data_IF_246192415959
#
_entry.id   IF_246192415959
#
_cell.length_a   1.000
_cell.length_b   1.000
_cell.length_c   1.000
_cell.angle_alpha   90.00
_cell.angle_beta   90.00
_cell.angle_gamma   90.00
#
_symmetry.space_group_name_H-M   'P 1'
#
loop_
_entity.id
_entity.type
_entity.pdbx_description
1 polymer ?
#
# COMPACT_ATOMS: atom_id res chain seq x y z
N UNK A 1 1.39 19.55 0.69
CA UNK A 1 0.33 18.61 1.55
C UNK A 1 0.80 17.34 2.28
N UNK A 2 1.29 17.08 3.91
CA UNK A 2 2.25 16.21 4.47
C UNK A 2 2.00 14.89 4.36
N UNK A 3 0.83 13.97 3.08
CA UNK A 3 0.93 13.26 3.01
C UNK A 3 1.97 12.64 1.32
N UNK A 4 2.06 13.79 0.88
CA UNK A 4 3.07 14.13 -0.09
C UNK A 4 4.90 13.69 0.41
N UNK A 5 4.90 14.07 1.45
CA UNK A 5 5.91 14.28 2.51
C UNK A 5 6.19 12.67 2.84
N UNK A 6 5.02 12.47 3.92
CA UNK A 6 5.42 10.93 4.31
C UNK A 6 5.47 10.19 3.24
N UNK A 7 4.98 10.17 1.13
CA UNK A 7 5.28 9.02 0.57
C UNK A 7 6.63 9.50 0.39
N UNK A 8 7.69 10.64 0.29
CA UNK A 8 8.77 10.83 -0.18
C UNK A 8 9.79 10.47 0.93
N UNK A 9 9.08 10.68 2.05
CA UNK A 9 10.75 10.01 3.58
C UNK A 9 10.18 8.42 3.27
N UNK A 10 8.98 7.38 3.27
CA UNK A 10 8.65 6.17 3.26
C UNK A 10 9.59 5.57 2.29
N UNK A 11 9.73 6.04 0.91
CA UNK A 11 10.20 5.78 -0.25
C UNK A 11 11.67 5.78 -0.34
N UNK A 12 12.55 7.57 0.80
CA UNK A 12 13.68 7.27 1.15
C UNK A 12 14.22 6.32 1.77
N UNK A 13 13.79 5.59 2.55
CA UNK A 13 14.11 4.33 3.08
C UNK A 13 14.50 3.10 2.58
N UNK A 14 13.38 2.78 1.12
CA UNK A 14 13.57 1.61 1.32
C UNK A 14 14.39 2.06 -0.37
N UNK A 15 14.81 3.03 -0.45
CA UNK A 15 15.73 3.41 -1.57
C UNK A 15 17.12 3.42 -0.72
N UNK A 16 17.43 3.93 0.44
CA UNK A 16 18.26 3.29 1.33
C UNK A 16 19.19 1.85 1.87
N UNK A 17 17.71 1.09 1.76
CA UNK A 17 18.27 -0.02 1.72
C UNK A 17 18.68 -0.79 0.69
N UNK A 18 17.97 -0.62 -0.15
CA UNK A 18 18.24 -1.14 -1.63
C UNK A 18 19.56 -0.56 -1.97
N UNK A 19 19.88 0.62 -1.83
CA UNK A 19 21.04 0.78 -2.13
C UNK A 19 22.54 0.27 -0.87
N UNK A 20 21.88 0.16 0.05
CA UNK A 20 22.70 -0.65 1.15
C UNK A 20 23.05 -2.23 0.36
N UNK A 21 22.35 -2.94 0.06
CA UNK A 21 22.22 -3.93 -0.33
C UNK A 21 22.99 -4.25 -1.60
N UNK A 22 22.70 -3.26 -2.87
CA UNK A 22 23.18 -3.54 -3.57
C UNK A 22 22.26 -3.83 -4.87
N UNK A 23 22.60 -3.73 -5.96
CA UNK A 23 22.10 -4.51 -7.54
C UNK A 23 21.73 -6.11 -7.58
N UNK A 24 22.94 -6.29 -6.66
CA UNK A 24 21.93 -7.94 -6.64
C UNK A 24 21.18 -8.34 -6.01
N UNK A 25 20.45 -7.15 -4.82
CA UNK A 25 19.45 -8.56 -3.94
C UNK A 25 18.29 -8.19 -5.19
N UNK A 26 18.12 -7.28 -6.13
CA UNK A 26 16.64 -7.16 -7.18
C UNK A 26 16.28 -8.33 -7.31
N UNK A 27 17.33 -9.29 -7.55
CA UNK A 27 16.71 -10.79 -8.14
C UNK A 27 15.79 -11.36 -7.32
N UNK A 28 16.11 -11.12 -5.62
CA UNK A 28 15.61 -11.92 -4.56
C UNK A 28 14.22 -11.90 -4.57
N UNK A 29 12.97 -12.94 -4.84
CA UNK A 29 12.08 -13.25 -4.75
C UNK A 29 11.23 -12.87 -3.24
N UNK A 30 10.00 -12.42 -3.06
CA UNK A 30 9.37 -11.39 -1.67
C UNK A 30 8.40 -13.12 -1.75
N UNK A 31 8.11 -12.81 -1.18
CA UNK A 31 6.75 -14.00 -0.27
C UNK A 31 5.17 -13.14 -1.12
N UNK A 32 5.49 -12.13 -1.25
CA UNK A 32 3.96 -11.47 -2.21
C UNK A 32 4.23 -11.77 -3.57
N UNK A 33 3.14 -13.03 -4.18
CA UNK A 33 2.85 -13.80 -5.64
C UNK A 33 3.82 -13.85 -5.93
N UNK A 34 5.47 -14.43 -5.38
CA UNK A 34 6.78 -14.64 -5.96
C UNK A 34 7.82 -13.34 -6.86
N UNK A 35 6.85 -12.71 -6.45
CA UNK A 35 7.65 -11.39 -7.42
C UNK A 35 8.80 -11.33 -7.02
N UNK A 36 9.95 -10.28 -7.49
CA UNK A 36 11.21 -10.33 -7.07
C UNK A 36 11.23 -9.19 -6.39
N UNK A 37 12.41 -8.75 -6.12
CA UNK A 37 12.47 -7.18 -5.23
C UNK A 37 12.49 -6.30 -6.78
N UNK A 38 12.98 -6.34 -7.96
CA UNK A 38 12.83 -5.93 -9.21
C UNK A 38 11.49 -5.50 -9.81
N UNK A 39 10.64 -6.97 -9.61
CA UNK A 39 9.30 -6.63 -9.88
C UNK A 39 8.66 -5.88 -8.79
N UNK A 40 8.84 -5.45 -7.39
CA UNK A 40 8.32 -4.33 -6.93
C UNK A 40 8.41 -3.41 -7.33
N UNK A 41 10.38 -3.21 -7.52
CA UNK A 41 10.14 -1.44 -7.90
C UNK A 41 9.64 -0.92 -9.08
N UNK A 42 9.65 -2.01 -9.64
CA UNK A 42 8.87 -2.25 -11.88
C UNK A 42 7.46 -1.68 -11.44
N UNK A 43 6.82 -2.30 -10.65
CA UNK A 43 5.32 -1.73 -10.21
C UNK A 43 5.09 -0.66 -9.27
N UNK A 44 6.47 -0.31 -8.17
CA UNK A 44 6.07 1.02 -8.05
C UNK A 44 6.57 2.36 -8.54
N UNK A 45 7.46 2.19 -9.66
CA UNK A 45 7.49 3.54 -10.53
C UNK A 45 6.63 3.54 -11.79
N UNK A 46 5.96 2.54 -11.99
CA UNK A 46 4.87 2.25 -12.86
C UNK A 46 3.42 3.18 -12.29
N UNK A 47 3.47 3.07 -11.02
CA UNK A 47 2.32 3.90 -10.52
C UNK A 47 2.89 5.11 -9.95
N UNK A 48 4.00 5.49 -9.69
CA UNK A 48 4.21 6.87 -9.80
C UNK A 48 4.14 7.71 -10.78
N UNK A 49 4.70 7.13 -11.37
CA UNK A 49 4.19 7.63 -12.81
C UNK A 49 2.70 7.89 -12.89
N UNK A 50 1.96 6.87 -13.07
CA UNK A 50 0.30 7.19 -13.44
C UNK A 50 -0.26 8.36 -12.21
N UNK A 51 0.37 9.05 -10.77
CA UNK A 51 0.15 9.40 -10.55
C UNK A 51 0.60 11.01 -11.04
N UNK A 52 1.41 11.09 -11.18
CA UNK A 52 1.74 11.90 -11.97
C UNK A 52 0.74 12.36 -12.88
N UNK A 53 0.67 11.63 -13.96
CA UNK A 53 -0.63 11.66 -15.04
C UNK A 53 -1.65 11.90 -14.52
N UNK A 54 -1.80 11.71 -13.79
CA UNK A 54 -3.87 11.69 -12.74
C UNK A 54 -3.76 13.54 -12.83
N UNK A 55 -2.60 13.88 -11.88
CA UNK A 55 -2.59 14.99 -11.95
C UNK A 55 -2.63 16.32 -12.92
N UNK A 56 -2.26 15.82 -13.96
CA UNK A 56 -2.23 16.80 -15.31
C UNK A 56 -3.66 17.15 -15.97
N UNK A 57 -4.85 15.79 -15.31
CA UNK A 57 -5.79 15.93 -16.04
C UNK A 57 -6.23 15.54 -17.24
N UNK A 58 -7.44 15.84 -17.69
CA UNK A 58 -7.84 15.29 -18.98
C UNK A 58 -7.85 13.58 -19.57
N UNK A 59 -7.14 13.37 -20.21
CA UNK A 59 -6.84 12.02 -20.74
C UNK A 59 -5.65 11.46 -20.21
N UNK A 60 -4.87 12.14 -20.22
CA UNK A 60 -3.36 11.51 -19.63
C UNK A 60 -3.30 10.67 -19.02
N UNK A 61 -4.14 10.40 -17.98
CA UNK A 61 -3.95 8.85 -17.16
C UNK A 61 -4.52 7.68 -18.24
N UNK A 62 -5.79 8.19 -18.27
CA UNK A 62 -6.13 7.08 -19.65
C UNK A 62 -5.27 6.75 -20.79
N UNK A 63 -4.69 7.57 -21.53
CA UNK A 63 -3.56 7.07 -21.93
C UNK A 63 -2.28 6.43 -21.58
N UNK A 64 -2.36 6.37 -20.78
CA UNK A 64 -1.00 5.98 -19.62
C UNK A 64 -1.56 4.55 -19.52
N UNK A 65 -2.65 4.52 -18.68
CA UNK A 65 -2.99 3.15 -17.99
C UNK A 65 -4.05 2.17 -19.39
N UNK A 66 -4.62 2.91 -19.88
CA UNK A 66 -5.31 2.34 -21.28
C UNK A 66 -4.34 0.64 -21.62
N UNK A 67 -3.32 0.56 -22.29
CA UNK A 67 -2.24 -0.04 -22.81
C UNK A 67 -1.90 -1.18 -21.87
N UNK A 68 -1.90 -1.05 -20.44
CA UNK A 68 -1.58 -2.01 -19.15
C UNK A 68 -2.67 -2.53 -18.50
N UNK A 69 -4.03 -2.03 -18.80
CA UNK A 69 -5.35 -2.32 -18.54
C UNK A 69 -5.29 -3.11 -19.25
N UNK A 70 -5.74 -3.27 -20.67
CA UNK A 70 -6.32 -3.69 -21.86
C UNK A 70 -5.55 -5.63 -21.75
N UNK A 71 -3.98 -5.58 -21.69
CA UNK A 71 -3.03 -6.51 -21.15
C UNK A 71 -3.56 -7.40 -19.73
N UNK A 72 -4.17 -7.07 -18.87
CA UNK A 72 -4.91 -7.44 -17.50
C UNK A 72 -6.01 -7.59 -17.68
N UNK A 73 -6.87 -6.97 -18.97
CA UNK A 73 -8.11 -7.50 -18.89
C UNK A 73 -8.03 -8.82 -20.03
N UNK A 74 -6.95 -9.33 -20.53
CA UNK A 74 -6.78 -9.84 -21.67
C UNK A 74 -6.16 -11.53 -20.92
N UNK A 75 -6.10 -11.29 -19.22
CA UNK A 75 -5.37 -11.77 -18.16
C UNK A 75 -4.27 -12.34 -18.09
N UNK A 76 -3.29 -11.32 -18.90
CA UNK A 76 -2.22 -11.17 -17.91
C UNK A 76 -1.99 -10.44 -16.34
N UNK A 77 -1.09 -11.21 -15.74
CA UNK A 77 -0.88 -10.30 -14.37
C UNK A 77 -0.36 -9.08 -14.60
N UNK A 78 -0.21 -8.20 -13.47
CA UNK A 78 -0.08 -6.98 -13.23
C UNK A 78 1.56 -7.03 -13.54
N UNK A 79 2.22 -7.95 -13.00
CA UNK A 79 4.06 -7.78 -13.50
C UNK A 79 3.77 -8.24 -15.02
N UNK A 80 3.39 -9.27 -15.47
CA UNK A 80 3.84 -9.56 -17.09
C UNK A 80 3.28 -7.88 -17.72
N UNK A 81 1.95 -7.41 -17.12
CA UNK A 81 1.52 -6.25 -17.58
C UNK A 81 2.57 -4.65 -18.15
N UNK A 82 3.29 -4.91 -17.10
CA UNK A 82 3.94 -3.45 -16.53
C UNK A 82 5.29 -3.59 -17.47
N UNK A 83 5.62 -4.90 -17.71
CA UNK A 83 7.22 -5.41 -18.70
C UNK A 83 7.50 -4.49 -20.12
N UNK A 84 6.16 -4.23 -20.74
CA UNK A 84 6.27 -3.50 -21.70
C UNK A 84 6.53 -1.64 -22.14
N UNK A 85 5.55 -1.77 -20.99
CA UNK A 85 5.77 -0.25 -20.41
C UNK A 85 7.62 -0.02 -19.59
N UNK A 86 8.48 -0.99 -19.27
CA UNK A 86 9.18 -0.89 -18.81
C UNK A 86 10.61 -0.80 -19.53
N UNK A 87 9.75 -1.20 -21.04
CA UNK A 87 10.75 -1.01 -22.15
C UNK A 87 12.33 -1.49 -21.95
N UNK A 88 12.40 -2.64 -21.28
CA UNK A 88 13.68 -3.43 -21.36
C UNK A 88 14.40 -2.47 -20.10
N UNK A 89 13.64 -1.40 -18.93
CA UNK A 89 14.36 -0.97 -18.01
C UNK A 89 15.03 -1.73 -16.42
N UNK A 90 16.12 -1.82 -16.11
CA UNK A 90 16.25 -2.90 -14.86
C UNK A 90 17.13 -2.61 -14.33
N UNK A 91 17.80 -3.36 -13.39
CA UNK A 91 18.57 -3.52 -12.59
C UNK A 91 18.95 -1.87 -11.84
N UNK A 92 20.69 -1.06 -12.34
CA UNK A 92 20.55 0.28 -11.46
C UNK A 92 20.02 0.96 -12.07
N UNK A 93 19.36 1.14 -13.38
CA UNK A 93 18.74 1.66 -14.03
C UNK A 93 17.07 1.83 -13.65
N UNK A 94 16.38 0.90 -13.04
CA UNK A 94 14.76 0.71 -12.67
C UNK A 94 15.17 1.52 -11.50
N UNK A 95 15.89 1.14 -10.56
CA UNK A 95 16.33 1.78 -9.28
C UNK A 95 16.70 3.60 -9.13
N UNK A 96 17.27 3.79 -10.63
CA UNK A 96 17.47 5.45 -10.77
C UNK A 96 16.34 6.19 -11.51
N UNK A 97 15.41 5.17 -12.25
CA UNK A 97 14.17 5.92 -12.73
C UNK A 97 12.89 6.08 -11.94
N UNK A 98 13.08 4.70 -10.52
CA UNK A 98 12.10 5.10 -10.03
C UNK A 98 12.76 5.84 -8.60
N UNK A 99 13.45 6.11 -8.11
CA UNK A 99 13.83 7.13 -7.49
C UNK A 99 13.78 8.37 -7.98
N UNK A 100 13.87 8.87 -9.41
CA UNK A 100 13.19 10.13 -9.95
C UNK A 100 12.12 10.39 -9.96
N UNK A 101 10.85 8.95 -10.17
CA UNK A 101 9.40 9.15 -10.32
C UNK A 101 9.32 9.59 -8.74
N UNK A 102 10.01 9.04 -7.81
CA UNK A 102 9.85 9.77 -6.08
C UNK A 102 9.61 11.14 -6.06
N UNK A 103 10.51 11.78 -6.58
CA UNK A 103 10.96 13.42 -6.38
C UNK A 103 10.01 13.65 -7.37
N UNK A 104 8.95 13.73 -8.63
CA UNK A 104 8.58 13.64 -9.60
C UNK A 104 7.14 13.83 -9.04
N UNK A 105 6.59 12.55 -7.95
CA UNK A 105 5.44 12.52 -7.55
C UNK A 105 5.53 13.53 -6.39
N UNK A 106 6.79 13.36 -5.54
CA UNK A 106 6.55 14.90 -4.32
C UNK A 106 6.32 15.99 -5.00
N UNK A 107 7.14 16.44 -6.18
CA UNK A 107 7.07 17.92 -6.52
C UNK A 107 5.58 18.22 -7.06
N UNK A 108 5.01 17.24 -7.43
CA UNK A 108 3.89 17.16 -8.14
C UNK A 108 2.47 17.36 -7.11
N UNK A 109 2.67 16.62 -6.16
CA UNK A 109 1.58 16.42 -5.06
C UNK A 109 2.03 17.77 -3.86
N UNK A 110 2.82 18.02 -3.21
CA UNK A 110 3.41 18.72 -2.55
C UNK A 110 2.22 19.90 -1.72
N UNK A 111 2.28 20.52 -3.37
CA UNK A 111 1.77 22.19 -3.22
C UNK A 111 0.50 22.18 -3.96
N UNK A 112 0.05 20.62 -4.87
CA UNK A 112 -1.78 19.99 -5.43
C UNK A 112 -2.82 20.93 -4.28
N UNK A 113 -3.49 20.96 -4.71
CA UNK A 113 -4.72 21.07 -4.26
C UNK A 113 -5.59 19.87 -3.59
N UNK A 114 -5.85 19.43 -2.41
CA UNK A 114 -5.58 18.14 -1.45
C UNK A 114 -7.04 17.67 -1.87
N UNK A 115 -8.28 18.75 -2.24
CA UNK A 115 -9.25 18.36 -2.41
C UNK A 115 -9.65 17.88 -4.13
N UNK A 116 -8.39 18.28 -4.61
CA UNK A 116 -8.34 18.22 -7.29
C UNK A 116 -8.91 16.51 -6.18
N UNK A 117 -10.04 16.30 -7.96
CA UNK A 117 -10.70 15.14 -7.82
C UNK A 117 -9.81 14.22 -9.30
N UNK A 118 -9.15 13.35 -8.83
CA UNK A 118 -7.99 12.77 -10.22
C UNK A 118 -8.77 11.43 -10.16
N UNK A 119 -8.10 10.46 -11.39
CA UNK A 119 -8.46 9.22 -12.05
C UNK A 119 -8.19 7.98 -11.60
N UNK A 120 -8.37 7.55 -11.03
CA UNK A 120 -7.09 6.26 -10.69
C UNK A 120 -7.42 4.86 -11.67
N UNK A 121 -6.77 3.90 -11.10
CA UNK A 121 -7.75 2.23 -11.72
C UNK A 121 -8.76 1.63 -11.07
N UNK A 122 -9.65 2.39 -10.05
CA UNK A 122 -11.11 2.35 -9.94
C UNK A 122 -11.95 3.51 -9.62
N UNK A 123 -12.53 3.99 -8.73
CA UNK A 123 -13.64 5.20 -8.76
C UNK A 123 -12.53 6.10 -8.33
N UNK A 124 -12.69 7.78 -8.55
CA UNK A 124 -12.48 8.94 -8.84
C UNK A 124 -12.00 9.20 -7.15
N UNK A 125 -11.09 9.94 -6.91
CA UNK A 125 -10.46 10.41 -5.44
C UNK A 125 -10.06 11.39 -4.90
N UNK A 126 -9.73 12.00 -4.67
CA UNK A 126 -9.03 13.33 -4.12
C UNK A 126 -7.88 13.14 -4.24
N UNK A 127 -6.57 14.15 -4.65
CA UNK A 127 -5.36 14.11 -4.20
C UNK A 127 -4.85 13.89 -3.20
N UNK A 128 -5.30 14.16 -2.43
CA UNK A 128 -4.90 13.86 -0.83
C UNK A 128 -4.84 11.82 -0.59
N UNK A 129 -6.06 11.27 -1.08
CA UNK A 129 -6.27 9.66 -1.30
C UNK A 129 -5.14 8.99 -1.98
N UNK A 130 -5.10 9.88 -3.03
CA UNK A 130 -4.34 9.38 -4.17
C UNK A 130 -2.84 8.93 -3.22
N UNK A 131 -2.11 10.67 -3.21
CA UNK A 131 -0.90 10.25 -2.85
C UNK A 131 -0.77 9.54 -1.77
N UNK A 132 -1.72 9.33 -0.37
CA UNK A 132 -2.06 8.47 0.80
C UNK A 132 -2.08 6.78 -0.09
N UNK A 133 -2.59 6.66 -0.83
CA UNK A 133 -2.53 5.64 -1.56
C UNK A 133 -1.31 5.28 -2.35
N UNK A 134 -0.63 6.45 -2.88
CA UNK A 134 0.94 6.01 -3.48
C UNK A 134 1.90 5.43 -2.17
N UNK A 135 1.88 6.42 -1.15
CA UNK A 135 2.13 5.87 0.40
C UNK A 135 1.77 4.27 1.08
N UNK A 136 0.97 4.41 0.74
CA UNK A 136 0.22 2.69 1.44
C UNK A 136 0.71 2.09 0.64
N UNK A 137 0.90 1.97 -0.98
CA UNK A 137 1.45 1.11 -1.78
C UNK A 137 3.04 0.96 -1.35
N UNK A 138 3.66 1.73 -1.14
CA UNK A 138 5.09 1.67 -1.26
C UNK A 138 5.44 1.56 0.45
N UNK A 139 5.05 1.54 1.47
CA UNK A 139 4.91 0.83 2.54
C UNK A 139 4.76 -0.65 2.97
N UNK A 140 3.75 -0.79 2.29
CA UNK A 140 3.06 -2.47 1.71
C UNK A 140 4.43 -3.46 1.14
N UNK A 141 4.71 -2.66 -0.16
CA UNK A 141 5.58 -3.30 -0.68
C UNK A 141 7.24 -3.47 0.24
N UNK A 142 7.42 -1.99 0.26
CA UNK A 142 8.61 -2.05 1.37
C UNK A 142 8.81 -2.86 2.34
N UNK A 143 7.44 -3.12 3.14
CA UNK A 143 7.53 -4.31 4.48
C UNK A 143 7.80 -5.88 3.66
N UNK A 144 7.55 -6.03 2.34
CA UNK A 144 7.87 -7.19 1.91
C UNK A 144 8.98 -7.33 0.46
N UNK A 145 9.95 -6.16 0.76
CA UNK A 145 11.17 -6.49 0.53
C UNK A 145 12.41 -6.35 1.77
N UNK A 146 11.69 -5.62 3.03
CA UNK A 146 12.52 -6.00 4.10
C UNK A 146 12.11 -7.11 4.52
N UNK A 147 11.18 -7.79 4.57
CA UNK A 147 10.67 -9.36 5.02
C UNK A 147 12.33 -10.28 4.32
N UNK A 148 11.78 -9.93 2.68
CA UNK A 148 12.79 -11.18 1.97
C UNK A 148 14.33 -11.05 2.25
N UNK A 149 14.75 -9.35 2.59
CA UNK A 149 16.22 -9.21 2.81
C UNK A 149 16.46 -9.62 4.05
N UNK A 150 15.49 -10.27 5.06
CA UNK A 150 15.83 -10.10 7.12
C UNK A 150 16.14 -9.05 7.24
N UNK A 151 16.22 -7.94 7.06
CA UNK A 151 16.06 -6.65 7.34
C UNK A 151 14.98 -6.43 8.33
N UNK A 152 15.29 -5.65 9.63
CA UNK A 152 14.49 -4.75 10.29
C UNK A 152 13.63 -3.33 10.14
N UNK A 153 13.27 -3.14 9.64
CA UNK A 153 11.94 -1.62 9.43
C UNK A 153 11.95 -0.54 10.62
N UNK A 154 12.45 -0.07 10.56
CA UNK A 154 11.75 1.68 11.74
C UNK A 154 10.56 2.33 11.37
N UNK A 155 9.96 1.69 12.15
CA UNK A 155 8.67 2.53 11.72
C UNK A 155 8.20 3.48 12.41
N UNK A 156 7.50 4.40 11.87
CA UNK A 156 7.82 6.01 11.69
C UNK A 156 5.95 6.29 12.31
N UNK A 157 6.11 7.40 12.60
CA UNK A 157 4.58 8.24 12.59
C UNK A 157 3.68 8.72 11.50
N UNK A 158 4.54 8.59 10.61
CA UNK A 158 3.84 9.31 9.53
C UNK A 158 3.00 7.96 8.80
N UNK A 159 3.19 6.33 8.93
CA UNK A 159 1.98 5.80 9.13
C UNK A 159 0.63 5.75 8.87
N UNK A 160 0.45 6.93 10.16
CA UNK A 160 -0.89 7.43 10.45
C UNK A 160 -1.93 7.88 9.34
N UNK A 161 -2.06 8.18 7.81
CA UNK A 161 -2.17 8.57 7.40
C UNK A 161 -2.82 7.55 6.39
N UNK A 162 -1.88 6.26 6.18
CA UNK A 162 -2.32 4.87 5.89
C UNK A 162 -3.39 4.44 6.93
N UNK A 163 -2.90 4.24 7.76
CA UNK A 163 -3.73 3.74 9.12
C UNK A 163 -5.62 3.87 9.20
N UNK A 164 -5.22 5.33 8.82
CA UNK A 164 -6.50 5.99 8.39
C UNK A 164 -7.04 5.93 7.50
N UNK A 165 -6.40 5.27 6.36
CA UNK A 165 -6.95 4.87 4.83
C UNK A 165 -7.53 3.91 5.06
N UNK A 166 -6.94 2.97 5.78
CA UNK A 166 -7.56 0.99 6.29
C UNK A 166 -8.80 1.55 7.00
N UNK A 167 -8.73 2.74 8.34
CA UNK A 167 -10.12 2.58 9.01
C UNK A 167 -11.04 2.59 8.22
N UNK A 168 -11.34 3.72 7.32
CA UNK A 168 -12.04 4.15 6.59
C UNK A 168 -12.05 3.08 5.18
N UNK A 169 -11.57 2.08 4.64
CA UNK A 169 -11.68 1.09 4.52
C UNK A 169 -13.02 0.52 4.42
N UNK A 170 -13.11 0.40 5.63
CA UNK A 170 -13.95 -0.91 6.62
C UNK A 170 -15.35 -1.10 5.58
N UNK A 171 -15.94 -0.07 4.84
CA UNK A 171 -16.88 -0.38 4.33
C UNK A 171 -16.96 -0.71 3.13
N UNK A 172 -15.62 -0.50 2.42
CA UNK A 172 -15.48 -1.03 1.26
C UNK A 172 -14.89 -2.01 1.02
N UNK A 173 -14.18 -3.32 1.70
CA UNK A 173 -13.64 -4.48 2.29
C UNK A 173 -15.23 -5.18 2.08
N UNK A 174 -16.45 -4.75 2.52
CA UNK A 174 -17.46 -5.62 2.23
C UNK A 174 -18.13 -5.63 1.44
N UNK A 175 -18.34 -3.95 0.71
CA UNK A 175 -18.85 -3.60 -0.65
C UNK A 175 -18.39 -4.50 -1.61
N UNK A 176 -17.20 -3.87 -2.10
CA UNK A 176 -16.21 -4.84 -2.74
C UNK A 176 -16.22 -6.58 -3.20
N UNK A 177 -16.72 -7.45 -2.11
CA UNK A 177 -17.46 -8.34 -2.29
C UNK A 177 -18.76 -8.72 -2.17
N UNK A 178 -19.71 -7.64 -2.44
CA UNK A 178 -21.07 -7.89 -2.29
C UNK A 178 -21.21 -8.55 -1.25
N UNK A 179 -21.05 -8.42 -0.03
CA UNK A 179 -21.28 -8.46 1.50
C UNK A 179 -22.12 -7.56 1.83
N UNK A 180 -23.00 -7.55 3.03
CA UNK A 180 -23.40 -6.61 3.69
C UNK A 180 -22.56 -5.92 5.27
N UNK A 181 -22.09 -5.01 4.71
CA UNK A 181 -21.67 -4.16 5.92
C UNK A 181 -21.58 -4.72 7.25
N UNK A 182 -21.08 -4.67 8.41
CA UNK A 182 -21.52 -5.49 9.72
C UNK A 182 -21.62 -4.46 10.88
N UNK A 183 -22.75 -4.29 11.54
CA UNK A 183 -22.89 -3.30 12.89
C UNK A 183 -22.03 -3.62 14.11
N UNK A 184 -22.04 -2.87 14.92
CA UNK A 184 -21.93 -1.63 14.94
C UNK A 184 -20.12 -1.61 14.37
N UNK A 185 -19.52 -0.15 13.69
CA UNK A 185 -18.56 -0.55 13.12
C UNK A 185 -17.24 -0.60 14.39
N UNK A 186 -16.38 -1.22 14.17
CA UNK A 186 -15.76 -1.57 15.13
C UNK A 186 -14.41 0.10 15.57
N UNK A 187 -14.64 -0.14 17.19
CA UNK A 187 -13.84 0.86 17.67
C UNK A 187 -12.43 0.51 17.79
N UNK A 188 -11.22 2.03 17.00
CA UNK A 188 -9.67 1.24 17.51
C UNK A 188 -9.01 1.90 18.02
N UNK A 189 -8.29 1.27 18.97
CA UNK A 189 -7.11 1.79 20.17
C UNK A 189 -5.65 1.35 19.38
N UNK A 190 -5.05 2.08 19.02
CA UNK A 190 -3.84 1.76 18.25
C UNK A 190 -2.80 2.44 18.93
N UNK A 191 -1.46 1.92 19.26
CA UNK A 191 -0.24 2.33 19.98
C UNK A 191 0.63 2.67 18.38
N UNK A 192 0.65 4.22 18.40
CA UNK A 192 1.79 4.26 17.12
C UNK A 192 2.85 3.87 17.65
N UNK A 193 4.09 3.75 16.49
CA UNK A 193 5.54 3.64 16.61
C UNK A 193 6.16 4.42 17.61
N UNK A 194 5.77 5.87 18.02
CA UNK A 194 6.27 7.11 18.77
C UNK A 194 5.65 6.35 20.42
N UNK A 195 4.59 6.04 20.61
CA UNK A 195 3.97 5.77 21.78
C UNK A 195 2.73 6.03 21.88
N UNK A 196 2.55 7.30 21.37
CA UNK A 196 0.95 7.46 21.24
C UNK A 196 0.19 6.79 20.81
N UNK A 197 -1.19 7.06 21.20
CA UNK A 197 -2.31 6.22 21.42
C UNK A 197 -3.30 7.04 20.22
N UNK A 198 -3.52 6.02 19.65
CA UNK A 198 -4.08 6.86 18.15
C UNK A 198 -6.18 5.83 18.27
N UNK A 199 -7.16 6.90 18.10
CA UNK A 199 -8.54 6.27 18.40
C UNK A 199 -9.32 6.59 16.76
N UNK A 200 -9.69 5.61 17.05
CA UNK A 200 -10.91 6.07 15.50
C UNK A 200 -12.56 5.33 15.93
N UNK A 201 -13.30 6.08 15.14
CA UNK A 201 -15.02 6.01 15.41
C UNK A 201 -15.06 5.71 17.19
N UNK A 202 -16.82 5.52 17.10
CA UNK A 202 -17.25 4.82 18.74
C UNK A 202 -16.72 4.21 19.65
N UNK A 203 -16.23 5.27 20.68
CA UNK A 203 -15.75 4.48 21.72
C UNK A 203 -16.61 3.20 22.76
N UNK A 204 -17.65 3.83 22.39
CA UNK A 204 -19.14 3.05 23.25
C UNK A 204 -19.31 2.03 21.93
N UNK A 205 -18.17 1.68 20.86
CA UNK A 205 -18.73 0.22 20.22
C UNK A 205 -18.66 -1.10 20.86
N UNK A 206 -19.57 -1.68 20.91
CA UNK A 206 -19.54 -3.25 21.30
C UNK A 206 -18.24 -3.97 20.92
N UNK A 207 -17.91 -3.56 19.41
CA UNK A 207 -16.89 -4.31 18.83
C UNK A 207 -15.31 -3.43 18.58
N UNK A 208 -14.24 -4.22 18.66
CA UNK A 208 -13.06 -3.27 18.82
C UNK A 208 -12.17 -4.05 18.21
N UNK A 209 -10.96 -3.02 18.11
CA UNK A 209 -9.55 -3.46 17.38
C UNK A 209 -7.93 -2.87 18.66
N UNK A 210 -7.67 -3.75 19.19
CA UNK A 210 -6.67 -3.02 20.05
C UNK A 210 -5.22 -3.68 19.50
N UNK A 211 -4.42 -3.12 19.33
CA UNK A 211 -3.10 -3.27 19.70
C UNK A 211 -2.01 -2.00 19.01
N UNK A 212 -0.96 -2.59 18.08
CA UNK A 212 0.11 -1.75 17.65
C UNK A 212 -0.77 -1.00 15.99
N UNK A 213 -0.69 0.22 15.77
CA UNK A 213 -0.64 0.73 14.04
C UNK A 213 -0.15 0.13 12.96
N UNK A 214 1.13 -0.42 13.52
CA UNK A 214 1.84 -1.15 12.45
C UNK A 214 1.09 -2.84 11.97
N UNK A 215 0.88 -3.47 13.17
CA UNK A 215 -0.11 -5.02 13.24
C UNK A 215 -1.15 -4.07 12.47
N UNK A 216 -2.05 -3.54 12.14
CA UNK A 216 -3.25 -3.35 11.71
C UNK A 216 -2.96 -2.34 10.37
N UNK A 217 -2.02 -1.75 10.15
CA UNK A 217 -1.56 -1.75 8.74
C UNK A 217 -1.06 -2.91 8.18
N UNK A 218 -0.45 -3.67 8.21
CA UNK A 218 -0.09 -5.09 7.63
C UNK A 218 -0.90 -5.74 7.68
N UNK A 219 -2.51 -5.76 8.57
CA UNK A 219 -3.88 -6.52 8.04
C UNK A 219 -4.18 -5.92 6.85
N UNK A 220 -4.76 -4.62 7.10
CA UNK A 220 -5.53 -4.08 5.91
C UNK A 220 -4.79 -3.72 4.53
N UNK A 221 -3.11 -3.99 4.54
CA UNK A 221 -2.59 -3.48 3.21
C UNK A 221 -2.53 -5.43 3.03
N UNK A 222 -2.75 -6.35 3.76
CA UNK A 222 -2.32 -7.49 3.47
C UNK A 222 -1.50 -8.36 3.72
N UNK A 223 -0.33 -7.55 4.11
CA UNK A 223 1.50 -7.71 4.27
C UNK A 223 1.04 -8.95 5.06
N UNK A 224 0.27 -9.08 6.02
CA UNK A 224 0.26 -10.19 6.91
C UNK A 224 -0.95 -10.95 7.42
N UNK A 225 -1.78 -12.02 7.72
CA UNK A 225 -2.62 -12.47 7.92
C UNK A 225 -2.93 -11.86 9.49
N UNK A 226 -4.09 -11.36 10.08
CA UNK A 226 -4.22 -11.08 11.12
C UNK A 226 -4.11 -12.11 12.24
N UNK A 227 -3.99 -13.31 11.87
CA UNK A 227 -3.80 -14.43 12.73
C UNK A 227 -2.37 -14.55 13.42
N UNK A 228 -1.22 -13.60 12.60
CA UNK A 228 -0.15 -13.63 13.09
C UNK A 228 0.33 -12.30 13.43
N UNK A 229 -0.44 -11.77 13.93
CA UNK A 229 0.09 -10.44 14.49
C UNK A 229 -0.62 -10.93 16.38
N UNK A 230 -0.30 -9.78 16.94
CA UNK A 230 -1.03 -9.91 18.35
C UNK A 230 -1.99 -9.13 18.30
N UNK A 231 -3.10 -7.95 17.40
CA UNK A 231 -4.04 -7.42 17.61
C UNK A 231 -4.93 -8.29 17.95
N UNK A 232 -5.72 -7.81 19.41
CA UNK A 232 -6.73 -8.27 19.93
C UNK A 232 -8.24 -7.87 19.24
N UNK A 233 -9.21 -8.34 19.26
CA UNK A 233 -10.31 -8.09 18.50
C UNK A 233 -11.28 -9.10 19.01
N UNK A 234 -12.32 -8.30 19.03
CA UNK A 234 -13.79 -8.33 19.85
C UNK A 234 -14.71 -7.97 19.57
N UNK A 235 -15.89 -8.73 19.51
CA UNK A 235 -16.68 -8.36 18.70
C UNK A 235 -17.05 -9.24 17.13
N UNK A 236 -18.10 -9.56 16.77
CA UNK A 236 -18.08 -9.86 14.68
C UNK A 236 -17.95 -9.13 14.28
N UNK A 237 -18.44 -7.91 13.91
CA UNK A 237 -18.24 -6.72 13.05
C UNK A 237 -16.58 -7.23 13.18
N UNK A 238 -15.48 -6.92 13.64
CA UNK A 238 -14.09 -6.54 13.71
C UNK A 238 -13.85 -8.26 13.41
N UNK A 239 -14.30 -9.30 13.89
CA UNK A 239 -14.33 -10.39 13.77
C UNK A 239 -13.62 -10.78 12.38
N UNK A 240 -14.97 -10.22 11.78
CA UNK A 240 -15.85 -10.59 10.10
C UNK A 240 -14.95 -9.65 9.34
N UNK A 241 -14.49 -8.42 9.90
CA UNK A 241 -13.76 -7.19 9.10
C UNK A 241 -11.82 -8.03 8.80
N UNK A 242 -11.37 -8.59 10.03
CA UNK A 242 -10.32 -8.78 9.47
C UNK A 242 -10.56 -10.53 8.63
N UNK A 243 -11.07 -11.06 8.50
CA UNK A 243 -11.14 -11.99 7.62
C UNK A 243 -10.77 -11.73 6.35
N UNK A 244 -11.01 -10.22 6.01
CA UNK A 244 -11.51 -9.80 4.89
C UNK A 244 -10.57 -8.33 4.42
N UNK A 245 -10.18 -7.81 5.41
CA UNK A 245 -9.20 -6.24 5.37
C UNK A 245 -8.67 -6.22 4.13
N UNK A 246 -9.15 -4.98 3.43
CA UNK A 246 -8.67 -4.59 2.10
C UNK A 246 -8.80 -3.55 2.22
N UNK A 247 -7.48 -2.70 2.37
CA UNK A 247 -7.63 -0.74 2.37
C UNK A 247 -7.43 -0.62 0.74
N UNK A 248 -6.63 -1.21 -0.88
CA UNK A 248 -6.38 -0.87 -1.71
C UNK A 248 -7.40 -1.80 -2.56
N UNK A 249 -7.61 -0.93 -3.91
CA UNK A 249 -8.31 -0.42 -4.80
C UNK A 249 -7.89 -2.19 -5.77
N UNK A 250 -8.84 -2.32 -6.31
CA UNK A 250 -8.99 -3.56 -7.42
C UNK A 250 -10.04 -4.66 -6.77
N UNK A 251 -9.98 -5.45 -7.34
CA UNK A 251 -10.72 -6.81 -7.11
C UNK A 251 -11.14 -7.25 -5.63
N UNK A 252 -11.82 -7.92 -5.05
CA UNK A 252 -11.98 -8.69 -4.04
C UNK A 252 -10.06 -9.86 -4.19
N UNK A 253 -9.45 -9.75 -2.71
CA UNK A 253 -8.21 -10.07 -2.88
C UNK A 253 -8.24 -10.68 -1.32
N UNK A 254 -7.93 -11.98 -0.96
CA UNK A 254 -7.77 -12.47 0.21
C UNK A 254 -6.79 -12.66 1.07
N UNK A 255 -6.47 -12.17 2.23
CA UNK A 255 -5.55 -12.27 2.99
C UNK A 255 -4.53 -13.31 2.89
N UNK A 256 -3.42 -13.02 3.02
CA UNK A 256 -2.39 -14.49 2.75
C UNK A 256 -2.41 -15.06 4.07
N UNK A 257 -2.62 -16.73 3.05
CA UNK A 257 -2.59 -17.63 4.82
C UNK A 257 -1.78 -17.39 5.63
N UNK A 258 -1.53 -17.48 7.09
CA UNK A 258 -1.56 -18.00 8.65
C UNK A 258 0.10 -18.30 7.99
N UNK A 259 0.88 -17.71 8.49
CA UNK A 259 2.07 -17.84 8.15
C UNK A 259 2.94 -18.34 7.06
N UNK A 260 2.18 -17.71 6.43
CA UNK A 260 2.79 -17.50 4.80
C UNK A 260 3.85 -16.45 4.52
N UNK A 261 4.37 -14.91 5.06
CA UNK A 261 4.62 -13.94 5.14
C UNK A 261 4.87 -13.80 6.41
N UNK A 262 6.90 -13.45 6.28
CA UNK A 262 7.04 -13.18 7.57
C UNK A 262 8.66 -12.80 7.51
N UNK A 263 9.41 -12.25 7.75
CA UNK A 263 11.21 -11.65 7.79
C UNK A 263 12.01 -13.17 7.90
N UNK A 264 12.23 -13.21 6.76
CA UNK A 264 13.75 -14.31 6.66
C UNK A 264 14.53 -14.20 7.62
N UNK A 265 15.09 -15.32 8.05
CA UNK A 265 15.93 -15.53 9.22
C UNK A 265 15.56 -15.33 10.76
N UNK A 266 13.90 -15.15 10.63
CA UNK A 266 13.52 -14.88 12.13
C UNK A 266 13.20 -17.00 12.61
#
# INVERSE_FOLDING_TARGET
MEQAKDFFDESKDLHELLNAEGVGCLSTATMFKNWTIEDVIGHLYLFNYGAVETLKGGDHFDNFWKPINDQVLDGKSLVEAQVPWLNGVTGNQLLDDWWQSVEDVFNAYKDADPKKRVKGGGPEMSARSKITARHMETWAHGQEVFDALGRDREEKDRIKNLVHMGVIAYGWTFVNRKLAIPEPTPYLILNAPSGEVWQWNDKESSSKIEGTAVEFAQVVTQVRNFADTKLSITGEPAIEWMKYAQCFAGPPEDPPAKGTRYKVGN
#
